data_IF_832486779211
#
_entry.id   IF_832486779211
#
_cell.length_a   1.000
_cell.length_b   1.000
_cell.length_c   1.000
_cell.angle_alpha   90.00
_cell.angle_beta   90.00
_cell.angle_gamma   90.00
#
_symmetry.space_group_name_H-M   'P 1'
#
loop_
_entity.id
_entity.type
_entity.pdbx_description
1 polymer ?
#
# COMPACT_ATOMS: atom_id res chain seq x y z
N UNK A 1 -4.03 -20.47 13.71
CA UNK A 1 -5.28 -20.70 12.53
C UNK A 1 -5.50 -19.26 11.79
N UNK A 2 -4.77 -19.21 10.65
CA UNK A 2 -5.17 -17.95 9.75
C UNK A 2 -6.01 -17.31 9.66
N UNK A 3 -7.38 -17.53 9.59
CA UNK A 3 -8.43 -16.64 10.03
C UNK A 3 -8.41 -15.81 11.42
N UNK A 4 -7.62 -16.43 12.37
CA UNK A 4 -7.88 -15.84 13.82
C UNK A 4 -6.99 -14.20 13.85
N UNK A 5 -6.05 -14.83 12.98
CA UNK A 5 -4.84 -13.59 13.20
C UNK A 5 -5.52 -12.86 12.14
N UNK A 6 -6.14 -12.85 10.64
CA UNK A 6 -6.54 -12.07 10.00
C UNK A 6 -7.39 -11.19 10.46
N UNK A 7 -8.92 -11.72 11.15
CA UNK A 7 -9.88 -11.08 12.74
C UNK A 7 -9.18 -9.74 13.21
N UNK A 8 -7.93 -10.37 13.65
CA UNK A 8 -7.02 -9.13 14.43
C UNK A 8 -7.03 -7.50 13.19
N UNK A 9 -6.79 -7.74 12.41
CA UNK A 9 -6.44 -6.59 11.50
C UNK A 9 -7.12 -5.35 11.57
N UNK A 10 -6.51 -4.30 11.88
CA UNK A 10 -7.58 -3.08 12.27
C UNK A 10 -6.93 -2.21 11.66
N UNK A 11 -7.64 -1.27 10.74
CA UNK A 11 -7.30 -0.07 10.44
C UNK A 11 -6.84 1.13 11.16
N UNK A 12 -5.35 1.09 11.08
CA UNK A 12 -4.65 2.52 11.94
C UNK A 12 -5.32 3.36 11.36
N UNK A 13 -5.38 4.17 12.46
CA UNK A 13 -5.31 5.77 12.38
C UNK A 13 -3.84 6.96 12.62
N UNK A 14 -3.44 6.19 13.62
CA UNK A 14 -2.69 6.81 14.61
C UNK A 14 -1.90 5.90 14.81
N UNK A 15 -0.49 5.89 14.77
CA UNK A 15 0.47 5.28 15.11
C UNK A 15 1.45 5.39 16.30
N UNK A 16 1.78 4.93 17.22
CA UNK A 16 2.14 5.29 18.53
C UNK A 16 3.57 5.57 18.20
N UNK A 17 4.04 6.88 18.56
CA UNK A 17 5.51 7.20 17.99
C UNK A 17 6.13 7.02 19.61
N UNK A 18 5.97 6.53 20.80
CA UNK A 18 6.24 6.44 21.60
C UNK A 18 6.72 5.34 21.92
N UNK A 19 6.15 3.80 21.11
CA UNK A 19 6.66 2.49 21.17
C UNK A 19 7.69 2.38 20.49
N UNK A 20 8.37 0.92 21.30
CA UNK A 20 9.65 0.75 20.77
C UNK A 20 9.87 0.92 19.17
N UNK A 21 11.01 1.22 18.51
CA UNK A 21 11.14 1.28 17.30
C UNK A 21 11.53 -0.02 16.49
N UNK A 22 10.35 -0.81 15.62
CA UNK A 22 10.86 -1.72 14.83
C UNK A 22 11.91 -2.12 14.18
N UNK A 23 12.56 -3.28 14.43
CA UNK A 23 14.22 -3.00 13.69
C UNK A 23 13.81 -3.13 12.25
N UNK A 24 14.93 -2.52 12.22
CA UNK A 24 14.68 -2.75 10.45
C UNK A 24 14.78 -4.10 9.86
N UNK A 25 16.02 -4.98 10.50
CA UNK A 25 16.16 -7.08 10.39
C UNK A 25 14.80 -7.25 10.20
N UNK A 26 13.47 -7.10 10.88
CA UNK A 26 12.34 -7.42 11.18
C UNK A 26 11.46 -6.94 9.85
N UNK A 27 11.38 -5.89 9.62
CA UNK A 27 10.97 -5.44 8.04
C UNK A 27 11.10 -5.70 7.44
N UNK A 28 12.79 -6.22 7.22
CA UNK A 28 13.75 -6.77 5.91
C UNK A 28 12.74 -8.16 6.00
N UNK A 29 13.00 -8.83 6.98
CA UNK A 29 12.85 -10.28 7.36
C UNK A 29 10.37 -10.40 6.81
N UNK A 30 10.12 -9.56 7.01
CA UNK A 30 8.70 -9.57 6.67
C UNK A 30 8.91 -9.36 4.91
N UNK A 31 9.57 -8.14 4.76
CA UNK A 31 9.16 -8.34 3.13
C UNK A 31 10.19 -9.15 2.13
N UNK A 32 10.98 -10.39 2.70
CA UNK A 32 11.40 -11.34 2.18
C UNK A 32 10.46 -12.37 1.98
N UNK A 33 10.13 -13.10 3.15
CA UNK A 33 8.74 -13.67 3.10
C UNK A 33 7.35 -13.14 2.31
N UNK A 34 7.43 -12.16 2.43
CA UNK A 34 6.26 -11.50 1.66
C UNK A 34 6.33 -11.96 0.12
N UNK A 35 7.55 -11.52 -0.51
CA UNK A 35 8.44 -11.44 -1.55
C UNK A 35 8.06 -12.76 -2.11
N UNK A 36 8.50 -14.00 -1.54
CA UNK A 36 8.65 -15.25 -1.78
C UNK A 36 7.43 -16.23 -1.85
N UNK A 37 6.20 -15.60 -1.14
CA UNK A 37 5.00 -16.26 -1.43
C UNK A 37 3.94 -15.43 -1.93
N UNK A 38 4.11 -14.23 -2.09
CA UNK A 38 3.45 -13.48 -3.26
C UNK A 38 3.57 -13.75 -4.74
N UNK A 39 2.11 -14.18 -5.16
CA UNK A 39 2.33 -14.88 -6.91
C UNK A 39 2.23 -13.49 -7.62
N UNK A 40 2.90 -14.05 -8.56
CA UNK A 40 2.87 -12.67 -9.98
C UNK A 40 2.56 -13.69 -11.38
N UNK A 41 2.42 -12.73 -12.11
CA UNK A 41 2.09 -13.18 -13.80
C UNK A 41 3.38 -13.40 -14.41
N UNK A 42 3.78 -14.44 -14.64
CA UNK A 42 4.41 -14.93 -15.21
C UNK A 42 6.31 -14.58 -14.14
N UNK A 43 5.71 -14.36 -13.07
CA UNK A 43 6.68 -14.44 -12.15
C UNK A 43 7.68 -13.02 -12.06
N UNK A 44 7.38 -12.35 -12.68
CA UNK A 44 8.12 -11.08 -13.55
C UNK A 44 8.10 -9.56 -12.30
N UNK A 45 7.07 -9.98 -11.43
CA UNK A 45 6.90 -9.08 -10.39
C UNK A 45 7.24 -7.52 -10.89
N UNK A 46 5.85 -6.91 -11.72
CA UNK A 46 6.39 -5.22 -12.31
C UNK A 46 6.24 -4.38 -11.47
N UNK A 47 6.45 -4.55 -10.16
CA UNK A 47 6.60 -3.71 -9.38
C UNK A 47 7.61 -3.38 -8.29
N UNK A 48 7.86 -2.77 -7.57
CA UNK A 48 9.17 -2.73 -6.84
C UNK A 48 8.73 -1.40 -5.00
N UNK A 49 8.86 -1.91 -4.26
CA UNK A 49 9.13 -1.40 -2.89
C UNK A 49 9.93 -0.86 -2.51
N UNK A 50 9.49 0.64 -2.31
CA UNK A 50 10.67 1.50 -1.59
C UNK A 50 10.28 1.83 0.06
N UNK A 51 10.98 1.75 0.77
CA UNK A 51 10.82 1.82 2.21
C UNK A 51 11.30 2.84 2.89
N UNK A 52 10.29 3.72 3.78
CA UNK A 52 11.00 4.68 4.20
C UNK A 52 10.48 4.01 6.11
N UNK A 53 12.22 4.49 6.35
CA UNK A 53 12.28 4.01 7.78
C UNK A 53 11.63 5.33 9.06
N UNK A 54 12.59 5.08 9.89
CA UNK A 54 11.91 5.94 10.72
C UNK A 54 12.54 7.54 11.26
N UNK A 55 13.97 7.10 10.85
CA UNK A 55 14.88 7.97 9.93
C UNK A 55 14.78 9.64 9.42
N UNK A 56 13.57 8.95 8.19
CA UNK A 56 13.32 9.58 7.39
C UNK A 56 12.16 10.24 7.18
N UNK A 57 11.94 10.90 8.38
CA UNK A 57 10.08 11.90 8.50
C UNK A 57 10.11 12.66 7.82
N UNK A 58 11.33 13.46 7.02
CA UNK A 58 11.28 14.63 5.57
C UNK A 58 10.51 13.69 4.77
N UNK A 59 10.68 12.89 4.65
CA UNK A 59 10.09 12.08 3.19
C UNK A 59 8.69 11.70 3.51
N UNK A 60 8.66 10.98 5.16
CA UNK A 60 6.50 10.98 5.25
C UNK A 60 6.19 12.08 5.13
N UNK A 61 6.86 13.18 5.68
CA UNK A 61 6.03 14.96 5.53
C UNK A 61 5.74 14.95 3.82
N UNK A 62 6.95 14.91 2.80
CA UNK A 62 6.21 15.18 1.72
C UNK A 62 5.40 14.25 1.18
N UNK A 63 5.09 12.65 1.51
CA UNK A 63 3.95 11.73 1.30
C UNK A 63 2.90 12.46 1.56
N UNK A 64 2.82 12.75 3.24
CA UNK A 64 1.45 13.12 3.83
C UNK A 64 1.03 14.52 3.09
N UNK A 65 1.95 15.78 2.72
CA UNK A 65 1.68 16.66 1.66
C UNK A 65 1.24 16.38 0.15
N UNK A 66 1.98 14.99 -0.32
CA UNK A 66 0.93 14.43 -1.82
C UNK A 66 -0.73 14.54 -1.49
N UNK A 67 -0.76 13.28 -0.36
CA UNK A 67 -1.90 12.56 -0.56
C UNK A 67 -2.84 13.93 0.36
N UNK A 68 -2.77 14.92 1.46
CA UNK A 68 -3.71 16.15 1.69
C UNK A 68 -3.72 16.92 0.90
N UNK A 69 -3.41 17.13 0.04
CA UNK A 69 -3.40 17.78 -1.14
C UNK A 69 -4.67 17.83 -2.19
N UNK A 70 -4.88 16.58 -2.41
CA UNK A 70 -5.48 15.99 -3.47
C UNK A 70 -7.16 16.58 -3.12
N UNK A 71 -6.96 17.25 -4.16
CA UNK A 71 -8.37 18.38 -4.11
C UNK A 71 -9.75 18.01 -3.86
N UNK A 72 -9.86 16.61 -4.60
CA UNK A 72 -11.09 15.95 -4.48
C UNK A 72 -11.65 15.06 -3.04
N UNK A 73 -10.08 15.24 -1.73
CA UNK A 73 -10.36 14.75 -0.47
C UNK A 73 -10.77 16.10 0.11
N UNK A 74 -10.02 16.96 -0.33
CA UNK A 74 -9.83 18.34 0.54
C UNK A 74 -11.40 18.91 0.69
N UNK A 75 -12.09 18.30 -0.41
CA UNK A 75 -13.23 19.47 -1.21
C UNK A 75 -14.59 18.48 -0.52
N UNK A 76 -14.14 17.21 -0.31
CA UNK A 76 -14.84 16.08 0.29
C UNK A 76 -15.40 16.37 2.15
N UNK A 77 -13.70 16.78 2.64
CA UNK A 77 -13.51 17.15 4.12
C UNK A 77 -14.27 18.19 4.54
N UNK A 78 -14.27 19.51 3.00
CA UNK A 78 -14.81 20.67 3.43
C UNK A 78 -16.39 20.66 3.22
N UNK A 79 -17.05 19.70 2.46
CA UNK A 79 -18.49 19.77 1.96
C UNK A 79 -18.85 19.15 3.87
N UNK A 80 -18.35 18.25 4.09
CA UNK A 80 -18.76 17.34 5.59
C UNK A 80 -18.17 17.88 7.08
N UNK A 81 -17.80 19.27 6.99
CA UNK A 81 -17.04 19.73 7.80
C UNK A 81 -18.04 19.88 9.26
N UNK A 82 -19.61 20.33 8.76
CA UNK A 82 -20.22 20.40 9.42
C UNK A 82 -21.21 19.03 10.33
N UNK A 83 -20.80 17.84 9.80
CA UNK A 83 -20.96 16.40 10.06
C UNK A 83 -20.71 15.71 11.27
N UNK A 84 -21.49 15.54 12.13
CA UNK A 84 -20.59 14.91 13.63
C UNK A 84 -20.24 13.85 13.10
N UNK A 85 -20.01 13.33 11.80
CA UNK A 85 -19.06 12.00 11.83
C UNK A 85 -18.04 12.34 11.68
N UNK A 86 -17.42 13.23 11.39
CA UNK A 86 -16.14 14.03 10.75
C UNK A 86 -15.76 14.82 12.15
N UNK A 87 -16.48 15.16 13.06
CA UNK A 87 -16.19 16.21 14.17
C UNK A 87 -15.20 15.22 14.75
N UNK A 88 -14.31 15.42 14.93
CA UNK A 88 -12.92 14.57 15.41
C UNK A 88 -12.44 13.58 15.35
N UNK A 89 -12.76 13.86 13.63
CA UNK A 89 -11.42 12.81 12.96
C UNK A 89 -9.97 13.30 12.77
N UNK A 90 -9.11 12.40 13.09
CA UNK A 90 -7.42 12.65 12.45
C UNK A 90 -7.44 13.43 11.37
N UNK A 91 -6.65 13.97 10.94
CA UNK A 91 -6.61 14.66 9.32
C UNK A 91 -6.81 13.10 8.10
N UNK A 92 -7.08 12.82 7.77
CA UNK A 92 -6.74 11.93 6.73
C UNK A 92 -5.45 11.49 6.54
N UNK A 93 -4.75 10.31 6.52
CA UNK A 93 -3.09 10.63 6.41
C UNK A 93 -2.25 10.55 7.89
N UNK A 94 -3.37 11.12 8.92
CA UNK A 94 -2.32 10.95 10.16
C UNK A 94 -1.59 9.64 10.10
N UNK A 95 -1.78 8.83 9.98
CA UNK A 95 -0.90 7.42 9.97
C UNK A 95 0.08 7.16 9.21
N UNK A 96 0.31 8.27 7.97
CA UNK A 96 1.46 8.37 7.43
C UNK A 96 2.35 8.94 8.04
N UNK A 97 2.43 10.02 9.03
CA UNK A 97 3.25 11.24 9.52
C UNK A 97 4.22 9.95 11.02
N UNK A 98 2.86 9.49 11.85
CA UNK A 98 3.22 9.05 12.95
C UNK A 98 3.60 7.44 13.02
N UNK A 99 3.87 6.91 11.74
CA UNK A 99 4.13 5.71 11.49
C UNK A 99 5.93 5.24 11.62
N UNK A 100 6.12 4.35 11.86
CA UNK A 100 7.51 3.90 12.00
C UNK A 100 8.01 3.51 10.57
N UNK A 101 7.18 2.79 9.55
CA UNK A 101 7.71 2.66 8.45
C UNK A 101 6.79 2.80 7.36
N UNK A 102 6.72 3.19 5.99
CA UNK A 102 6.06 3.33 5.22
C UNK A 102 6.59 3.08 3.79
N UNK A 103 5.85 2.42 3.41
CA UNK A 103 6.18 1.56 1.71
C UNK A 103 5.64 2.21 0.90
N UNK A 104 6.10 2.64 0.04
CA UNK A 104 5.29 3.15 -1.05
C UNK A 104 6.15 1.95 -2.55
N UNK A 105 4.90 1.35 -2.59
CA UNK A 105 4.85 0.87 -3.93
C UNK A 105 4.60 1.20 -5.85
N UNK A 106 5.46 0.99 -6.73
CA UNK A 106 5.55 1.78 -8.00
C UNK A 106 5.99 0.63 -8.86
N UNK A 107 5.42 1.47 -10.10
CA UNK A 107 5.20 0.31 -11.30
C UNK A 107 6.81 0.03 -11.69
N UNK A 108 7.31 -0.63 -12.36
CA UNK A 108 8.97 -1.49 -12.66
C UNK A 108 8.70 -2.05 -13.99
N UNK A 109 9.88 -1.54 -14.79
CA UNK A 109 9.88 -2.61 -15.77
C UNK A 109 10.51 -3.42 -15.09
N UNK A 110 10.48 -5.00 -15.84
CA UNK A 110 11.04 -6.36 -15.36
C UNK A 110 11.40 -6.53 -16.92
N UNK A 111 12.32 -7.62 -17.10
CA UNK A 111 13.19 -8.25 -18.15
C UNK A 111 13.40 -9.59 -18.31
N UNK A 112 13.90 -10.14 -18.80
CA UNK A 112 14.02 -11.94 -18.63
C UNK A 112 14.54 -12.46 -17.87
N UNK A 113 14.12 -13.44 -17.01
CA UNK A 113 14.06 -13.94 -15.88
C UNK A 113 15.34 -15.38 -15.84
N UNK A 114 15.05 -15.90 -17.10
CA UNK A 114 16.05 -17.30 -17.62
C UNK A 114 16.21 -17.10 -19.14
N UNK A 115 16.69 -18.20 -19.34
CA UNK A 115 17.30 -18.24 -20.68
C UNK A 115 16.25 -18.35 -21.46
N UNK A 116 14.94 -19.14 -20.96
CA UNK A 116 13.46 -19.14 -21.68
C UNK A 116 12.81 -18.25 -22.09
N UNK A 117 13.33 -17.25 -21.55
CA UNK A 117 12.41 -15.69 -21.17
C UNK A 117 13.34 -15.19 -22.15
N UNK A 118 14.64 -14.74 -21.79
CA UNK A 118 15.58 -14.34 -22.90
C UNK A 118 15.68 -14.75 -24.35
N UNK A 119 15.14 -15.78 -24.67
CA UNK A 119 15.35 -16.21 -26.00
C UNK A 119 13.91 -15.92 -26.82
N UNK A 120 12.71 -15.86 -25.87
CA UNK A 120 11.54 -15.15 -26.03
C UNK A 120 11.87 -13.43 -26.75
N UNK A 121 12.56 -13.04 -25.83
CA UNK A 121 13.16 -11.24 -26.18
C UNK A 121 14.23 -11.34 -27.42
N UNK A 122 14.44 -12.19 -27.53
CA UNK A 122 15.57 -11.60 -28.22
C UNK A 122 14.44 -12.29 -29.96
N UNK A 123 13.63 -13.03 -30.03
CA UNK A 123 12.36 -13.58 -30.99
C UNK A 123 11.53 -12.42 -31.04
N UNK A 124 11.84 -11.24 -30.54
CA UNK A 124 10.86 -9.86 -30.30
C UNK A 124 9.06 -10.12 -29.63
N UNK A 125 9.37 -11.74 -28.81
CA UNK A 125 7.76 -11.66 -28.21
C UNK A 125 8.09 -11.35 -26.93
N UNK A 126 7.32 -10.17 -26.37
CA UNK A 126 7.86 -9.46 -25.26
C UNK A 126 6.73 -9.54 -23.96
N UNK A 127 6.88 -9.62 -22.63
CA UNK A 127 5.55 -9.73 -21.77
C UNK A 127 5.26 -8.03 -21.34
N UNK A 128 3.99 -7.06 -21.38
CA UNK A 128 3.45 -6.12 -20.71
C UNK A 128 4.41 -5.58 -20.20
N UNK A 129 4.93 -5.86 -19.09
CA UNK A 129 6.12 -5.50 -18.53
C UNK A 129 7.14 -5.14 -18.60
N UNK A 130 7.52 -5.65 -20.20
CA UNK A 130 9.19 -5.05 -20.57
C UNK A 130 9.61 -4.20 -21.23
N UNK A 131 7.80 -2.98 -21.18
CA UNK A 131 7.89 -1.55 -22.18
C UNK A 131 7.18 -1.37 -21.37
N UNK A 132 7.36 0.37 -21.44
CA UNK A 132 6.61 1.12 -21.17
C UNK A 132 5.13 1.47 -21.49
N UNK A 133 4.70 0.82 -22.65
CA UNK A 133 3.14 0.48 -22.86
C UNK A 133 2.41 -0.52 -21.99
N UNK A 134 3.45 -1.35 -22.86
CA UNK A 134 2.61 -2.43 -21.75
C UNK A 134 2.69 -2.53 -20.50
N UNK A 135 3.25 -1.56 -19.59
CA UNK A 135 3.01 -1.42 -18.41
C UNK A 135 1.46 -0.39 -17.88
N UNK A 136 1.54 0.61 -18.80
CA UNK A 136 0.39 1.36 -18.74
C UNK A 136 -0.97 0.37 -19.36
N UNK A 137 -0.95 -0.42 -19.65
CA UNK A 137 -1.68 -1.31 -20.57
C UNK A 137 -2.20 -2.59 -19.27
N UNK A 138 -1.56 -2.66 -18.50
CA UNK A 138 -1.45 -3.60 -17.04
C UNK A 138 -1.16 -3.08 -15.92
N UNK A 139 -1.84 -1.53 -15.92
CA UNK A 139 -2.05 -0.86 -14.83
C UNK A 139 -2.81 -1.70 -13.61
N UNK A 140 -4.11 -2.30 -14.33
CA UNK A 140 -4.76 -3.03 -13.05
C UNK A 140 -4.30 -4.52 -12.66
N UNK A 141 -3.55 -5.14 -13.02
CA UNK A 141 -2.81 -6.08 -12.95
C UNK A 141 -2.01 -5.67 -12.16
N UNK A 142 -0.79 -4.77 -12.35
CA UNK A 142 0.30 -4.58 -11.20
C UNK A 142 -0.78 -3.70 -9.76
N UNK A 143 -1.56 -3.32 -10.23
CA UNK A 143 -2.33 -2.57 -8.89
C UNK A 143 -3.14 -4.06 -8.01
N UNK A 144 -3.66 -4.94 -8.89
CA UNK A 144 -4.14 -6.32 -7.87
C UNK A 144 -3.05 -7.07 -7.23
N UNK A 145 -1.65 -7.02 -8.27
CA UNK A 145 -0.53 -7.82 -7.58
C UNK A 145 0.18 -7.03 -5.98
N UNK A 146 0.45 -5.93 -6.31
CA UNK A 146 0.61 -4.71 -5.30
C UNK A 146 -0.47 -5.17 -3.74
N UNK A 147 -1.89 -5.34 -4.18
CA UNK A 147 -2.94 -5.52 -2.84
C UNK A 147 -2.70 -7.15 -2.71
N UNK A 148 -2.12 -7.68 -3.27
CA UNK A 148 -1.48 -9.33 -2.82
C UNK A 148 -0.61 -9.43 -2.20
N UNK A 149 0.31 -8.15 -2.41
CA UNK A 149 1.38 -7.94 -1.65
C UNK A 149 1.11 -7.61 -0.39
N UNK A 150 0.85 -6.82 -0.35
CA UNK A 150 -0.10 -5.80 1.11
C UNK A 150 -0.56 -6.79 1.75
N UNK A 151 -1.53 -7.32 1.30
CA UNK A 151 -2.23 -8.37 2.06
C UNK A 151 -1.55 -9.34 2.73
N UNK A 152 -0.60 -10.21 1.79
CA UNK A 152 0.41 -10.88 2.17
C UNK A 152 1.26 -10.36 3.46
N UNK A 153 2.01 -9.20 3.35
CA UNK A 153 2.89 -8.39 4.42
C UNK A 153 1.73 -8.02 5.55
N UNK A 154 0.45 -7.59 5.37
CA UNK A 154 -0.35 -7.41 6.98
C UNK A 154 -0.56 -8.31 7.42
N UNK A 155 -0.80 -9.97 6.80
CA UNK A 155 -1.15 -11.23 8.10
C UNK A 155 0.58 -11.78 8.53
N UNK A 156 1.43 -11.30 7.43
CA UNK A 156 2.74 -11.76 8.51
C UNK A 156 3.24 -10.51 9.32
N UNK A 157 2.82 -9.56 9.27
CA UNK A 157 2.96 -8.48 10.19
C UNK A 157 2.56 -8.36 11.52
N UNK A 158 0.89 -8.72 11.13
CA UNK A 158 -0.02 -9.40 12.36
C UNK A 158 0.76 -9.98 13.66
N UNK A 159 1.55 -11.34 12.99
CA UNK A 159 1.81 -12.58 13.81
C UNK A 159 2.93 -12.15 14.56
N UNK A 160 3.71 -11.11 14.21
CA UNK A 160 4.81 -10.13 14.90
C UNK A 160 4.09 -9.39 15.79
N UNK A 161 2.58 -8.95 16.19
CA UNK A 161 1.96 -7.86 16.62
C UNK A 161 2.07 -6.07 16.16
N UNK A 162 2.71 -6.79 14.89
CA UNK A 162 3.09 -4.76 13.68
C UNK A 162 1.76 -5.22 13.04
N UNK A 163 1.14 -3.64 13.47
CA UNK A 163 0.14 -3.16 12.98
C UNK A 163 0.58 -2.72 11.27
N UNK A 164 -0.76 -2.63 10.08
CA UNK A 164 -0.17 -2.14 9.04
C UNK A 164 -1.68 -1.48 8.71
N UNK A 165 -1.66 -0.01 7.70
CA UNK A 165 -2.90 0.10 7.41
C UNK A 165 -2.54 0.81 5.85
N UNK A 166 -3.64 0.49 4.65
CA UNK A 166 -3.48 0.63 3.47
C UNK A 166 -3.72 2.59 3.31
N UNK A 167 -3.56 2.85 2.32
CA UNK A 167 -3.70 4.34 1.53
C UNK A 167 -3.87 4.04 0.50
N UNK A 168 -5.06 4.60 -0.24
CA UNK A 168 -5.12 4.04 -1.81
C UNK A 168 -5.83 5.64 -2.14
N UNK A 169 -6.42 6.47 -0.91
CA UNK A 169 -6.35 7.74 -1.42
C UNK A 169 -5.91 8.83 -2.37
N UNK A 170 -5.37 8.58 -3.16
CA UNK A 170 -3.72 9.65 -3.81
C UNK A 170 -3.44 9.78 -4.87
N UNK A 171 -3.26 10.57 -5.51
CA UNK A 171 -2.85 10.27 -7.26
C UNK A 171 -1.71 9.46 -7.31
N UNK A 172 -1.63 8.66 -7.89
CA UNK A 172 -0.16 7.89 -8.21
C UNK A 172 0.45 8.47 -9.21
N UNK A 173 -0.35 9.46 -9.55
CA UNK A 173 0.43 10.29 -11.10
C UNK A 173 1.89 11.15 -10.96
N UNK A 174 2.83 10.18 -11.08
CA UNK A 174 3.98 10.68 -11.23
C UNK A 174 4.55 12.37 -11.19
N UNK A 175 3.77 13.08 -11.89
CA UNK A 175 4.08 14.71 -12.05
C UNK A 175 3.67 15.20 -10.71
N UNK A 176 2.91 14.54 -9.54
CA UNK A 176 2.62 14.85 -8.19
C UNK A 176 3.83 14.30 -6.92
N UNK A 177 4.92 13.05 -7.54
CA UNK A 177 5.85 12.44 -6.75
C UNK A 177 7.43 12.95 -7.17
N UNK A 178 7.47 14.71 -7.77
CA UNK A 178 8.36 15.09 -8.22
C UNK A 178 9.48 15.35 -7.00
N UNK A 179 9.09 15.67 -6.10
CA UNK A 179 9.91 15.74 -4.08
C UNK A 179 10.57 14.87 -4.05
N UNK A 180 9.98 13.39 -4.34
CA UNK A 180 10.87 12.24 -3.86
C UNK A 180 11.61 11.60 -5.09
N UNK A 181 12.82 12.03 -5.20
CA UNK A 181 13.86 11.84 -6.48
C UNK A 181 13.83 10.24 -6.87
N UNK A 182 13.75 9.38 -5.64
CA UNK A 182 13.68 7.88 -6.43
C UNK A 182 12.23 7.44 -6.80
N UNK A 183 10.72 8.29 -6.85
CA UNK A 183 10.12 7.76 -7.43
C UNK A 183 10.08 8.01 -8.63
N UNK A 184 10.14 7.35 -9.52
CA UNK A 184 10.11 7.78 -11.41
C UNK A 184 9.36 7.32 -11.68
N UNK A 185 7.84 6.44 -10.89
CA UNK A 185 7.22 6.02 -11.85
C UNK A 185 5.91 5.79 -10.93
N UNK A 186 4.86 5.88 -11.68
CA UNK A 186 3.11 5.90 -10.99
C UNK A 186 3.31 4.82 -9.66
N UNK A 187 2.50 5.71 -8.64
CA UNK A 187 2.68 5.20 -7.42
C UNK A 187 1.44 4.14 -7.35
N UNK A 188 1.14 3.01 -6.84
CA UNK A 188 0.10 2.03 -7.00
C UNK A 188 -0.56 1.85 -4.99
N UNK A 189 0.68 1.82 -4.15
CA UNK A 189 -0.06 1.31 -2.73
C UNK A 189 0.75 1.85 -2.57
N UNK A 190 0.41 2.61 -1.38
CA UNK A 190 0.86 3.04 0.07
C UNK A 190 0.24 2.14 1.16
N UNK A 191 1.63 1.85 2.27
CA UNK A 191 1.28 1.30 3.63
C UNK A 191 2.12 1.92 4.64
N UNK A 192 1.37 1.82 5.61
CA UNK A 192 1.99 2.41 6.61
C UNK A 192 2.58 1.36 7.98
N UNK A 193 3.18 1.01 8.61
CA UNK A 193 3.59 -0.01 9.59
C UNK A 193 4.09 0.86 11.08
N UNK A 194 3.85 0.37 12.36
CA UNK A 194 4.16 0.98 13.26
C UNK A 194 3.20 -0.03 14.28
N UNK A 195 3.15 0.59 15.15
CA UNK A 195 2.43 0.00 16.69
C UNK A 195 1.08 1.12 16.61
N UNK A 196 -0.29 0.31 16.56
CA UNK A 196 -1.32 1.44 16.69
C UNK A 196 -1.92 1.39 17.94
N UNK A 197 -1.85 3.08 17.72
CA UNK A 197 -2.50 4.31 18.54
C UNK A 197 -3.90 3.98 18.80
N UNK A 198 -4.02 4.49 17.49
CA UNK A 198 -5.74 4.86 16.94
C UNK A 198 -5.93 3.97 16.01
N UNK A 199 -7.37 3.29 16.48
CA UNK A 199 -8.09 2.91 15.45
C UNK A 199 -9.02 3.02 14.80
N UNK A 200 -9.15 3.27 13.50
CA UNK A 200 -11.09 3.08 12.98
C UNK A 200 -11.53 2.74 13.87
N UNK A 201 -12.66 2.86 14.48
CA UNK A 201 -13.82 2.49 15.03
C UNK A 201 -14.79 2.29 13.96
N UNK A 202 -15.45 1.53 13.47
CA UNK A 202 -16.51 1.50 12.53
C UNK A 202 -17.69 2.10 12.94
N UNK A 203 -17.86 3.22 13.77
CA UNK A 203 -18.35 4.27 14.12
C UNK A 203 -19.78 4.55 13.07
N UNK A 204 -18.72 4.87 11.86
CA UNK A 204 -19.34 5.36 10.63
C UNK A 204 -20.40 4.54 10.02
N UNK A 205 -20.32 2.58 10.21
CA UNK A 205 -21.12 2.05 9.02
C UNK A 205 -21.14 0.89 10.33
N UNK A 206 -22.64 1.19 10.66
CA UNK A 206 -23.51 0.32 11.67
C UNK A 206 -23.51 -0.67 11.03
N UNK A 207 -23.55 -0.62 10.01
CA UNK A 207 -23.54 -2.02 8.65
C UNK A 207 -22.37 -1.71 7.72
N UNK A 208 -21.15 -3.01 8.63
CA UNK A 208 -20.12 -2.71 8.53
C UNK A 208 -19.19 -3.38 6.96
N UNK A 209 -20.12 -4.26 5.97
CA UNK A 209 -20.14 -4.85 5.07
C UNK A 209 -21.47 -5.03 4.64
N UNK A 210 -21.56 -5.12 3.49
CA UNK A 210 -22.84 -5.34 2.69
C UNK A 210 -22.88 -7.06 3.21
N UNK A 211 -24.27 -7.70 2.73
CA UNK A 211 -24.85 -8.72 3.32
C UNK A 211 -24.18 -9.47 1.91
N UNK A 212 -23.87 -10.63 2.31
CA UNK A 212 -23.01 -11.98 1.70
C UNK A 212 -23.44 -11.98 0.38
N UNK A 213 -25.05 -12.26 -0.04
CA UNK A 213 -25.73 -12.07 -1.15
C UNK A 213 -25.64 -11.39 -1.95
N UNK A 214 -25.59 -10.20 -1.12
CA UNK A 214 -25.31 -9.32 -2.20
C UNK A 214 -24.25 -9.12 -3.47
N UNK A 215 -23.12 -9.71 -2.60
CA UNK A 215 -21.34 -9.92 -3.32
C UNK A 215 -20.84 -11.10 -3.74
N UNK A 216 -21.57 -12.06 -3.14
CA UNK A 216 -21.26 -13.49 -4.02
C UNK A 216 -22.61 -14.14 -4.63
N UNK A 217 -22.71 -14.58 -5.46
CA UNK A 217 -23.55 -15.17 -6.41
C UNK A 217 -23.36 -16.71 -6.59
N UNK A 218 -24.22 -17.36 -6.27
CA UNK A 218 -23.59 -19.10 -6.32
C UNK A 218 -24.37 -19.07 -7.96
N UNK A 219 -24.25 -19.98 -8.78
CA UNK A 219 -24.94 -19.97 -10.50
C UNK A 219 -24.73 -21.29 -10.48
#
# INVERSE_FOLDING_TARGET
MIYEVLKKHKHVMEYDEEADIIKKSDIVDLLKKTWEITPSKNNLMPWQVFVIGPDNQNYKNIVYNICSKNEDIANSVNEYKDNDYIKGRNPAYANIKSCQYLLIMTQRLSGPLNAYQQKQWDNGVFYDSYTEEGLADSENTICIECGIFGANFSALAIEKEIDTSYTLCFTGKIKYWKELPFINRPVTLLMTIGHGKKYRKNIIFNDPKPNFERIVKLI
#
